data_IF_964199356599
#
_entry.id   IF_964199356599
#
_cell.length_a   1.000
_cell.length_b   1.000
_cell.length_c   1.000
_cell.angle_alpha   90.00
_cell.angle_beta   90.00
_cell.angle_gamma   90.00
#
_symmetry.space_group_name_H-M   'P 1'
#
loop_
_entity.id
_entity.type
_entity.pdbx_description
1 polymer ?
#
# COMPACT_ATOMS: atom_id res chain seq x y z
N UNK A 1 -14.50 90.46 30.78
CA UNK A 1 -14.51 89.36 32.13
C UNK A 1 -14.11 88.34 31.89
N UNK A 2 -13.14 88.03 32.28
CA UNK A 2 -11.80 86.94 32.28
C UNK A 2 -12.78 85.63 31.33
N UNK A 3 -11.83 84.96 30.40
CA UNK A 3 -11.44 84.09 29.74
C UNK A 3 -10.35 83.00 30.32
N UNK A 4 -10.04 82.19 30.60
CA UNK A 4 -8.99 81.29 31.06
C UNK A 4 -8.93 80.26 29.35
N UNK A 5 -7.52 80.34 29.47
CA UNK A 5 -6.45 79.65 28.33
C UNK A 5 -6.62 78.10 28.40
N UNK A 6 -7.21 77.52 27.53
CA UNK A 6 -6.85 75.84 26.75
C UNK A 6 -5.70 75.90 26.81
N UNK A 7 -4.22 74.97 27.18
CA UNK A 7 -3.78 74.52 26.68
C UNK A 7 -3.58 73.37 26.23
N UNK A 8 -3.49 72.84 24.99
CA UNK A 8 -3.49 71.54 24.21
C UNK A 8 -2.30 71.28 24.12
N UNK A 9 -2.25 69.72 25.10
CA UNK A 9 -1.22 69.06 25.24
C UNK A 9 -1.21 67.71 23.48
N UNK A 10 -0.43 67.90 23.10
CA UNK A 10 -0.43 67.01 22.38
C UNK A 10 0.66 65.84 22.32
N UNK A 11 -0.30 64.58 22.61
CA UNK A 11 0.61 63.38 22.78
C UNK A 11 0.54 62.97 21.48
N UNK A 12 2.13 62.05 21.13
CA UNK A 12 2.48 61.87 20.24
C UNK A 12 2.81 60.27 20.33
N UNK A 13 1.43 59.36 19.80
CA UNK A 13 1.40 58.46 19.72
C UNK A 13 2.84 57.88 19.03
N UNK A 14 3.51 57.09 19.34
CA UNK A 14 4.34 56.12 18.50
C UNK A 14 4.07 54.73 18.14
N UNK A 15 3.98 54.70 16.46
CA UNK A 15 3.41 53.39 16.22
C UNK A 15 4.25 52.33 16.85
N UNK A 16 4.09 51.38 18.01
CA UNK A 16 4.86 50.07 18.18
C UNK A 16 4.69 48.83 17.42
N UNK A 17 5.67 48.97 16.29
CA UNK A 17 6.17 48.35 14.94
C UNK A 17 5.91 46.32 15.90
N UNK A 18 4.90 45.83 16.00
CA UNK A 18 4.75 44.30 16.68
C UNK A 18 5.40 43.92 15.11
N UNK A 19 6.71 43.44 15.70
CA UNK A 19 7.45 42.26 14.84
C UNK A 19 6.75 40.94 15.07
N UNK A 20 5.67 40.59 13.81
CA UNK A 20 5.27 39.50 13.97
C UNK A 20 6.73 38.72 13.51
N UNK A 21 6.54 37.98 14.49
CA UNK A 21 7.67 36.67 14.07
C UNK A 21 6.80 35.82 13.34
N UNK A 22 7.47 36.14 11.84
CA UNK A 22 6.83 35.15 10.93
C UNK A 22 7.37 33.57 11.22
N UNK A 23 6.26 33.06 11.61
CA UNK A 23 6.38 31.07 12.13
C UNK A 23 7.61 30.95 10.80
N UNK A 24 8.53 30.23 11.36
CA UNK A 24 9.85 29.52 10.47
C UNK A 24 8.39 28.58 8.99
N UNK A 25 8.75 28.43 7.90
CA UNK A 25 8.01 27.79 7.46
C UNK A 25 8.25 25.91 7.93
N UNK A 26 7.10 25.03 7.62
CA UNK A 26 7.23 24.07 8.35
C UNK A 26 8.40 23.42 7.78
N UNK A 27 9.06 22.29 8.03
CA UNK A 27 10.26 21.41 8.14
C UNK A 27 9.25 20.95 6.36
N UNK A 28 10.80 20.64 5.88
CA UNK A 28 10.43 20.35 4.29
C UNK A 28 10.46 18.24 4.41
N UNK A 29 9.30 18.19 4.52
CA UNK A 29 9.29 16.53 4.67
C UNK A 29 9.85 16.02 3.47
N UNK A 30 11.12 15.28 3.57
CA UNK A 30 11.62 14.55 2.58
C UNK A 30 11.50 12.73 2.75
N UNK A 31 11.93 12.01 1.70
CA UNK A 31 12.28 10.65 1.56
C UNK A 31 13.34 10.39 0.49
N UNK A 32 14.43 9.59 0.61
CA UNK A 32 15.80 9.76 0.38
C UNK A 32 16.20 8.27 -0.12
N UNK A 33 16.85 7.45 -0.93
CA UNK A 33 17.75 6.20 -1.04
C UNK A 33 19.07 6.92 -0.91
N UNK A 34 19.83 6.64 0.07
CA UNK A 34 21.29 7.48 0.14
C UNK A 34 21.91 6.95 -1.38
N UNK A 35 22.52 8.21 -1.66
CA UNK A 35 23.70 7.78 -3.06
C UNK A 35 24.19 6.85 -3.18
N UNK A 36 24.82 6.09 -1.88
CA UNK A 36 26.03 5.16 -1.88
C UNK A 36 25.73 3.63 -1.75
N UNK A 37 24.14 3.93 -1.57
CA UNK A 37 23.29 2.31 -1.60
C UNK A 37 23.13 1.63 -2.83
N UNK A 38 23.67 0.83 -3.54
CA UNK A 38 23.94 0.11 -4.66
C UNK A 38 22.21 0.20 -5.09
N UNK A 39 22.02 0.06 -6.43
CA UNK A 39 20.89 -0.03 -7.17
C UNK A 39 20.51 -1.34 -7.02
N UNK A 40 19.32 -1.87 -7.14
CA UNK A 40 18.99 -2.99 -7.49
C UNK A 40 19.00 -3.65 -9.04
N UNK A 41 19.26 -5.03 -9.29
CA UNK A 41 20.18 -5.97 -10.11
C UNK A 41 18.69 -5.56 -11.33
N UNK A 42 17.70 -5.80 -11.55
CA UNK A 42 17.07 -5.71 -12.42
C UNK A 42 15.40 -5.03 -13.03
N UNK A 43 14.97 -4.83 -12.05
CA UNK A 43 14.00 -3.79 -11.62
C UNK A 43 14.49 -2.54 -11.27
N UNK A 44 14.51 -1.36 -11.88
CA UNK A 44 15.23 -0.16 -11.31
C UNK A 44 14.27 0.92 -11.44
N UNK A 45 14.47 1.91 -10.38
CA UNK A 45 13.73 3.22 -10.22
C UNK A 45 14.24 4.29 -11.37
N UNK A 46 14.29 4.77 -12.39
CA UNK A 46 14.78 6.25 -12.90
C UNK A 46 13.71 6.96 -13.31
N UNK A 47 14.37 7.85 -12.88
CA UNK A 47 12.99 9.46 -12.05
C UNK A 47 12.15 8.90 -11.34
N UNK A 48 11.14 9.04 -11.96
CA UNK A 48 9.61 9.05 -11.22
C UNK A 48 9.21 7.46 -12.42
N UNK A 49 9.38 6.89 -12.24
CA UNK A 49 9.17 5.69 -13.71
C UNK A 49 10.00 4.21 -13.02
N UNK A 50 9.52 3.12 -13.39
CA UNK A 50 9.98 1.90 -12.89
C UNK A 50 9.95 1.15 -14.68
N UNK A 51 11.49 0.72 -13.96
CA UNK A 51 11.96 0.04 -15.51
C UNK A 51 12.62 -1.38 -15.25
N UNK A 52 12.65 -2.14 -16.21
CA UNK A 52 13.39 -3.81 -16.40
C UNK A 52 14.66 -3.63 -17.02
N UNK A 53 15.86 -3.80 -16.49
CA UNK A 53 16.97 -3.53 -17.22
C UNK A 53 17.07 -4.84 -18.06
N UNK A 54 16.62 -6.18 -17.81
CA UNK A 54 16.36 -6.88 -18.39
C UNK A 54 15.53 -6.59 -20.18
N UNK A 55 14.69 -5.42 -20.23
CA UNK A 55 14.30 -5.51 -21.28
C UNK A 55 14.30 -4.22 -22.07
N UNK A 56 15.77 -3.28 -21.82
CA UNK A 56 15.86 -2.22 -22.45
C UNK A 56 15.82 -0.85 -21.24
N UNK A 57 15.44 -1.37 -20.35
CA UNK A 57 15.13 -0.28 -19.38
C UNK A 57 13.50 0.33 -19.86
N UNK A 58 13.03 -0.49 -20.85
CA UNK A 58 11.78 -0.33 -20.87
C UNK A 58 10.31 0.11 -19.91
N UNK A 59 9.95 1.18 -19.88
CA UNK A 59 9.09 1.36 -18.96
C UNK A 59 8.09 0.23 -18.13
N UNK A 60 8.18 0.15 -16.91
CA UNK A 60 7.01 -0.65 -16.70
C UNK A 60 5.18 -0.42 -16.12
N UNK A 61 4.58 -1.31 -16.34
CA UNK A 61 3.06 -0.85 -15.76
C UNK A 61 2.49 -2.04 -15.70
N UNK A 62 2.54 -2.77 -14.68
CA UNK A 62 2.21 -3.99 -14.00
C UNK A 62 0.27 -4.28 -14.08
N UNK A 63 -0.37 -5.26 -14.70
CA UNK A 63 -1.31 -6.06 -14.80
C UNK A 63 -1.23 -6.61 -13.37
N UNK A 64 -1.57 -6.67 -11.82
CA UNK A 64 -0.93 -6.83 -11.35
C UNK A 64 -2.54 -7.74 -10.54
N UNK A 65 -2.56 -9.17 -9.88
CA UNK A 65 -3.49 -9.95 -8.97
C UNK A 65 -2.56 -9.83 -7.65
N UNK A 66 -3.43 -9.93 -6.70
CA UNK A 66 -3.87 -9.96 -5.16
C UNK A 66 -3.59 -11.45 -5.04
N UNK A 67 -3.11 -12.29 -4.19
CA UNK A 67 -2.83 -13.66 -4.32
C UNK A 67 -2.30 -14.11 -2.76
N UNK A 68 -3.48 -15.06 -2.28
CA UNK A 68 -3.51 -15.35 -1.07
C UNK A 68 -4.24 -16.93 -1.19
N UNK A 69 -3.50 -17.72 -1.00
CA UNK A 69 -3.54 -19.37 -1.64
C UNK A 69 -4.44 -20.19 -0.79
N UNK A 70 -5.07 -19.76 0.63
CA UNK A 70 -5.09 -20.10 1.92
C UNK A 70 -7.00 -20.33 1.22
N UNK A 71 -7.29 -21.59 1.57
CA UNK A 71 -8.93 -22.38 1.14
C UNK A 71 -9.28 -22.46 2.38
N UNK A 72 -10.80 -22.60 2.29
CA UNK A 72 -11.66 -22.91 3.69
C UNK A 72 -11.26 -23.70 4.50
N UNK A 73 -11.48 -23.60 5.85
CA UNK A 73 -10.39 -24.46 6.69
C UNK A 73 -8.78 -23.78 6.88
N UNK A 74 -8.31 -23.30 6.12
CA UNK A 74 -7.03 -22.60 6.20
C UNK A 74 -6.73 -21.75 6.66
N UNK A 75 -5.74 -20.95 7.47
CA UNK A 75 -5.31 -19.41 7.94
C UNK A 75 -3.91 -19.05 7.74
N UNK A 76 -3.77 -18.22 7.74
CA UNK A 76 -2.38 -17.85 7.28
C UNK A 76 -1.81 -17.15 8.48
N UNK A 77 -2.62 -17.01 9.79
CA UNK A 77 -2.47 -16.87 11.48
C UNK A 77 -1.28 -17.76 12.23
N UNK A 78 -1.25 -19.10 11.81
CA UNK A 78 -0.64 -20.17 11.91
C UNK A 78 0.52 -20.45 11.04
N UNK A 79 0.48 -20.43 9.86
CA UNK A 79 1.80 -20.68 8.56
C UNK A 79 2.02 -20.26 7.49
N UNK A 80 2.99 -21.06 6.76
CA UNK A 80 3.06 -21.30 5.66
C UNK A 80 2.29 -21.65 5.22
N UNK A 81 1.53 -21.19 3.82
CA UNK A 81 0.49 -22.09 2.77
C UNK A 81 1.34 -23.52 2.74
N UNK A 82 0.48 -24.36 2.58
CA UNK A 82 0.52 -25.95 2.53
C UNK A 82 1.52 -26.05 1.38
N UNK A 83 2.47 -27.06 1.28
CA UNK A 83 3.73 -27.20 0.78
C UNK A 83 2.86 -28.69 0.04
N UNK A 84 3.43 -28.96 -1.57
CA UNK A 84 3.14 -30.35 -2.05
C UNK A 84 1.45 -30.32 -2.56
N UNK A 85 1.12 -29.13 -2.71
CA UNK A 85 -0.59 -29.12 -3.30
C UNK A 85 -0.76 -28.30 -4.24
N UNK A 86 -1.43 -29.01 -4.90
CA UNK A 86 -1.62 -29.06 -6.97
C UNK A 86 -2.54 -27.21 -7.11
N UNK A 87 -2.88 -26.81 -6.09
CA UNK A 87 -3.27 -25.58 -6.54
C UNK A 87 -2.91 -24.25 -6.73
N UNK A 88 -1.42 -24.37 -6.55
CA UNK A 88 -0.91 -23.01 -7.03
C UNK A 88 -0.88 -23.36 -8.60
N UNK A 89 -0.47 -24.53 -9.54
CA UNK A 89 -0.87 -24.89 -10.81
C UNK A 89 -1.25 -24.19 -11.22
N UNK A 90 -3.09 -24.20 -10.48
CA UNK A 90 -4.37 -24.13 -11.20
C UNK A 90 -4.44 -22.65 -10.81
N UNK A 91 -4.20 -22.42 -9.79
CA UNK A 91 -3.92 -20.82 -9.76
C UNK A 91 -3.38 -19.63 -10.21
N UNK A 92 -1.68 -19.94 -10.41
CA UNK A 92 -1.26 -19.43 -10.94
C UNK A 92 -1.54 -19.61 -12.98
N UNK A 93 -1.98 -20.19 -13.14
CA UNK A 93 -2.68 -20.80 -14.62
C UNK A 93 -4.00 -19.42 -14.53
N UNK A 94 -4.55 -19.39 -13.64
CA UNK A 94 -5.90 -18.71 -13.84
C UNK A 94 -5.34 -17.21 -13.78
N UNK A 95 -4.20 -16.73 -13.01
CA UNK A 95 -3.70 -16.03 -12.88
C UNK A 95 -2.76 -15.49 -14.70
N UNK A 96 -2.54 -16.03 -15.30
CA UNK A 96 -2.23 -15.85 -16.35
C UNK A 96 -2.85 -15.92 -17.61
N UNK A 97 -3.68 -16.53 -17.55
CA UNK A 97 -4.98 -16.66 -18.28
C UNK A 97 -6.04 -15.38 -18.62
N UNK A 98 -5.74 -14.24 -17.16
CA UNK A 98 -7.14 -13.65 -16.58
C UNK A 98 -5.66 -12.34 -17.49
N UNK A 99 -4.37 -12.61 -17.75
CA UNK A 99 -3.51 -11.70 -18.53
C UNK A 99 -2.29 -10.79 -17.38
N UNK A 100 -2.27 -11.12 -16.14
CA UNK A 100 -1.83 -10.22 -15.16
C UNK A 100 -0.47 -10.82 -15.67
N UNK A 101 0.76 -9.93 -14.95
CA UNK A 101 1.78 -9.65 -15.17
C UNK A 101 3.18 -9.97 -13.85
N UNK A 102 2.10 -9.55 -12.54
CA UNK A 102 2.62 -9.19 -11.69
C UNK A 102 1.46 -9.89 -10.58
N UNK A 103 2.53 -10.63 -9.73
CA UNK A 103 1.43 -11.31 -8.52
C UNK A 103 2.22 -10.15 -7.70
N UNK A 104 0.78 -9.59 -6.35
CA UNK A 104 1.28 -9.71 -5.00
C UNK A 104 1.20 -10.22 -4.30
N UNK A 105 2.08 -11.03 -3.30
CA UNK A 105 1.89 -12.41 -2.69
C UNK A 105 1.96 -11.99 -1.28
N UNK A 106 1.22 -12.24 -0.10
CA UNK A 106 0.55 -12.08 1.13
C UNK A 106 1.53 -12.65 2.25
N UNK A 107 1.35 -14.44 1.52
CA UNK A 107 1.78 -15.06 2.73
C UNK A 107 3.42 -14.70 2.58
N UNK A 108 4.09 -15.54 4.03
CA UNK A 108 5.13 -14.69 4.66
C UNK A 108 6.17 -15.83 4.09
N UNK A 109 6.02 -17.11 3.77
CA UNK A 109 6.69 -18.14 3.28
C UNK A 109 6.38 -19.37 2.17
N UNK A 110 6.16 -18.97 0.92
CA UNK A 110 5.67 -19.47 -0.49
C UNK A 110 5.88 -20.66 -0.57
N UNK A 111 4.99 -22.02 -0.61
CA UNK A 111 6.51 -23.02 -0.86
C UNK A 111 6.65 -23.09 -2.51
N UNK A 112 7.71 -24.15 -2.75
CA UNK A 112 8.47 -24.34 -3.86
C UNK A 112 8.32 -25.13 -5.31
N UNK A 113 6.89 -25.73 -4.62
CA UNK A 113 5.51 -25.64 -5.90
C UNK A 113 4.78 -24.57 -6.06
N UNK A 114 4.63 -23.44 -5.18
CA UNK A 114 4.32 -22.06 -6.02
C UNK A 114 5.07 -21.79 -7.36
N UNK A 115 6.81 -21.38 -6.79
CA UNK A 115 7.65 -20.73 -7.45
C UNK A 115 7.83 -21.92 -9.05
N UNK A 116 7.69 -22.84 -8.89
CA UNK A 116 7.68 -24.07 -9.48
C UNK A 116 6.11 -23.85 -10.84
N UNK A 117 5.32 -23.51 -10.19
CA UNK A 117 4.28 -23.13 -11.10
C UNK A 117 4.62 -21.57 -11.99
N UNK A 118 5.08 -21.05 -11.20
CA UNK A 118 5.87 -19.21 -11.42
C UNK A 118 6.67 -19.26 -12.65
N UNK A 119 7.79 -20.24 -12.81
CA UNK A 119 8.50 -20.60 -13.34
C UNK A 119 7.94 -20.85 -15.11
N UNK A 120 6.83 -21.34 -15.17
CA UNK A 120 5.86 -21.80 -16.28
C UNK A 120 5.28 -20.60 -16.81
N UNK A 121 5.21 -19.20 -16.48
CA UNK A 121 4.98 -17.85 -16.87
C UNK A 121 6.38 -16.89 -16.97
N UNK A 122 5.47 -16.01 -17.25
CA UNK A 122 6.60 -14.86 -17.62
C UNK A 122 5.94 -13.49 -16.49
N UNK A 123 5.31 -14.06 -15.35
CA UNK A 123 4.88 -13.02 -14.52
C UNK A 123 5.79 -13.27 -13.79
N UNK A 124 6.23 -11.86 -13.10
CA UNK A 124 7.19 -11.47 -11.97
C UNK A 124 5.94 -11.34 -10.27
N UNK A 125 7.20 -11.04 -9.21
CA UNK A 125 5.85 -11.02 -8.31
C UNK A 125 6.74 -10.23 -7.10
N UNK A 126 5.62 -9.51 -6.43
CA UNK A 126 5.97 -8.84 -5.14
C UNK A 126 5.69 -9.55 -3.80
N UNK A 127 6.53 -9.58 -3.18
CA UNK A 127 6.47 -9.94 -1.48
C UNK A 127 6.14 -9.11 -0.64
N UNK A 128 4.52 -9.49 0.13
CA UNK A 128 4.41 -9.00 1.38
C UNK A 128 5.42 -9.35 2.19
N UNK A 129 5.72 -8.18 3.79
CA UNK A 129 6.47 -8.86 4.98
C UNK A 129 5.33 -8.53 5.89
N UNK A 130 4.60 -9.14 6.32
CA UNK A 130 3.73 -8.35 7.30
C UNK A 130 4.04 -8.02 8.58
N UNK A 131 3.78 -7.14 9.05
CA UNK A 131 4.04 -6.34 10.48
C UNK A 131 3.14 -6.00 11.08
N UNK A 132 3.27 -6.19 12.49
CA UNK A 132 2.21 -6.50 13.57
C UNK A 132 1.12 -4.93 13.36
N UNK A 133 0.08 -4.70 12.48
CA UNK A 133 -0.53 -3.29 12.50
C UNK A 133 -0.96 -2.76 13.80
N UNK A 134 -1.13 -3.38 14.96
CA UNK A 134 -1.92 -3.22 16.36
C UNK A 134 -0.62 -2.90 17.56
N UNK A 135 0.82 -3.05 17.40
CA UNK A 135 1.62 -2.15 18.27
C UNK A 135 1.52 -0.91 18.60
N UNK A 136 1.51 -0.67 19.97
CA UNK A 136 0.58 0.41 19.93
C UNK A 136 2.23 1.51 20.25
N UNK A 137 3.35 0.93 19.83
CA UNK A 137 4.24 1.67 19.95
C UNK A 137 5.60 0.97 18.89
N UNK A 138 5.17 1.70 17.24
CA UNK A 138 6.15 0.84 16.54
C UNK A 138 7.70 1.28 16.37
N UNK A 139 8.30 2.18 17.72
CA UNK A 139 9.38 2.35 18.19
C UNK A 139 9.93 1.50 18.78
N UNK A 140 9.11 0.74 19.80
CA UNK A 140 9.88 -0.02 20.86
C UNK A 140 10.94 -0.87 20.07
N UNK A 141 11.95 -1.11 20.74
CA UNK A 141 12.74 -2.01 20.43
C UNK A 141 12.96 -3.40 20.32
N UNK A 142 11.68 -4.32 20.99
CA UNK A 142 11.56 -5.66 21.07
C UNK A 142 10.56 -5.55 19.58
N UNK A 143 9.72 -4.84 19.56
CA UNK A 143 9.02 -5.09 18.14
C UNK A 143 9.79 -4.77 17.10
N UNK A 144 10.69 -3.83 17.09
CA UNK A 144 11.69 -3.50 15.76
C UNK A 144 12.32 -5.04 15.64
N UNK A 145 12.77 -5.23 16.77
CA UNK A 145 14.03 -6.15 16.84
C UNK A 145 13.08 -7.58 16.36
N UNK A 146 12.04 -8.17 16.62
CA UNK A 146 11.24 -9.04 16.47
C UNK A 146 10.51 -9.09 14.83
N UNK A 147 10.48 -7.67 14.13
CA UNK A 147 9.99 -7.76 12.89
C UNK A 147 10.89 -7.80 12.04
N UNK A 148 12.07 -7.16 12.45
CA UNK A 148 13.19 -6.94 11.19
C UNK A 148 13.39 -8.82 11.17
N UNK A 149 13.54 -9.81 12.47
CA UNK A 149 14.32 -10.96 12.12
C UNK A 149 13.06 -11.34 11.32
N UNK A 150 11.35 -11.49 11.42
CA UNK A 150 10.63 -12.21 10.50
C UNK A 150 10.78 -11.33 8.99
N UNK A 151 11.51 -10.24 8.97
CA UNK A 151 11.88 -9.62 7.68
C UNK A 151 12.87 -10.45 6.84
N UNK A 152 14.02 -10.60 7.75
CA UNK A 152 15.18 -11.42 7.51
C UNK A 152 14.70 -12.70 6.48
N UNK A 153 14.12 -13.17 7.61
CA UNK A 153 13.30 -15.09 7.44
C UNK A 153 12.85 -14.87 5.92
N UNK A 154 12.14 -13.88 5.38
CA UNK A 154 11.41 -13.83 4.16
C UNK A 154 12.09 -13.29 3.20
N UNK A 155 13.09 -12.48 3.31
CA UNK A 155 14.37 -12.32 2.49
C UNK A 155 14.95 -13.73 1.81
N UNK A 156 15.43 -14.23 3.39
CA UNK A 156 16.26 -15.48 3.49
C UNK A 156 15.58 -16.79 2.43
N UNK A 157 14.02 -16.88 3.17
CA UNK A 157 13.92 -17.94 1.98
C UNK A 157 13.16 -17.51 0.34
N UNK A 158 13.23 -16.42 0.34
CA UNK A 158 13.05 -16.18 -0.81
C UNK A 158 14.58 -16.54 -2.18
N UNK A 159 15.38 -16.12 -0.96
CA UNK A 159 16.43 -16.93 -1.60
C UNK A 159 17.37 -18.39 -1.98
N UNK A 160 16.45 -19.18 -0.92
CA UNK A 160 16.39 -20.59 -0.49
C UNK A 160 15.66 -20.96 -1.38
N UNK A 161 14.53 -20.55 -1.70
CA UNK A 161 13.12 -21.44 -2.05
C UNK A 161 12.35 -20.65 -3.65
N UNK A 162 12.32 -19.53 -3.04
CA UNK A 162 11.81 -18.24 -4.22
C UNK A 162 12.47 -18.66 -5.54
N UNK A 163 12.60 -17.40 -6.03
CA UNK A 163 12.82 -16.62 -7.35
C UNK A 163 13.61 -15.07 -7.18
N UNK A 164 14.91 -15.05 -6.41
CA UNK A 164 14.95 -13.64 -6.39
C UNK A 164 15.25 -13.04 -7.77
N UNK A 165 15.20 -13.45 -9.12
CA UNK A 165 15.66 -12.79 -10.43
C UNK A 165 14.21 -12.51 -10.82
N UNK A 166 12.79 -13.23 -10.31
CA UNK A 166 11.16 -12.79 -10.69
C UNK A 166 11.00 -12.10 -9.54
N UNK A 167 11.85 -11.67 -8.80
CA UNK A 167 11.29 -10.63 -7.25
C UNK A 167 11.50 -9.24 -7.74
N UNK A 168 10.35 -7.91 -7.88
CA UNK A 168 10.23 -7.26 -8.15
C UNK A 168 10.71 -5.97 -6.97
N UNK A 169 9.80 -5.98 -5.39
CA UNK A 169 9.89 -5.75 -4.84
C UNK A 169 9.78 -6.38 -3.10
N UNK A 170 10.13 -6.11 -2.23
CA UNK A 170 9.26 -6.44 -0.74
C UNK A 170 8.78 -5.00 -0.71
N UNK A 171 7.66 -5.32 -0.35
CA UNK A 171 6.63 -4.94 0.32
C UNK A 171 6.63 -4.72 2.12
N UNK A 172 7.29 -3.68 2.97
CA UNK A 172 7.55 -3.75 4.56
C UNK A 172 6.57 -3.59 5.44
N UNK A 173 5.48 -4.66 5.83
CA UNK A 173 4.20 -3.87 6.29
C UNK A 173 3.05 -3.47 4.99
N UNK A 174 1.95 -3.64 5.54
CA UNK A 174 0.94 -3.77 5.06
C UNK A 174 -0.19 -2.70 5.98
N UNK A 175 -0.97 -1.71 5.50
CA UNK A 175 -2.02 -0.73 6.28
C UNK A 175 -1.97 -0.91 8.06
N UNK A 176 -0.63 -0.09 8.40
CA UNK A 176 -0.72 0.37 9.61
C UNK A 176 -2.07 1.26 10.46
N UNK A 177 -2.71 1.12 11.17
CA UNK A 177 -3.37 1.12 12.37
C UNK A 177 -3.20 2.57 12.48
N UNK A 178 -4.85 3.26 12.39
CA UNK A 178 -4.69 4.61 12.44
C UNK A 178 -4.45 5.29 13.85
N UNK A 179 -4.88 4.42 15.03
CA UNK A 179 -4.86 4.61 16.53
C UNK A 179 -3.39 4.04 16.89
N UNK A 180 -2.92 3.16 16.34
CA UNK A 180 -1.51 2.88 16.61
C UNK A 180 -0.58 3.95 15.57
N UNK A 181 -0.47 4.22 14.56
CA UNK A 181 0.34 5.91 14.15
C UNK A 181 -0.05 6.83 15.45
N UNK A 182 -0.62 7.35 15.76
CA UNK A 182 -1.25 8.25 16.43
C UNK A 182 -0.45 8.29 17.97
N UNK A 183 -0.80 6.88 18.20
CA UNK A 183 0.27 6.73 19.44
C UNK A 183 1.94 6.16 19.55
N UNK A 184 2.53 6.17 18.95
CA UNK A 184 3.74 6.40 18.15
C UNK A 184 3.86 7.40 17.63
N UNK A 185 3.28 8.24 17.34
CA UNK A 185 3.42 9.46 17.54
C UNK A 185 3.50 10.35 18.55
N UNK A 186 2.42 10.17 19.80
CA UNK A 186 2.02 11.00 20.89
C UNK A 186 3.39 10.27 21.55
N UNK A 187 3.91 8.96 21.94
CA UNK A 187 5.09 8.40 22.33
C UNK A 187 6.11 9.42 22.31
N UNK A 188 6.44 9.28 20.84
CA UNK A 188 7.96 10.04 20.28
C UNK A 188 7.77 11.71 19.57
N UNK A 189 6.87 12.88 20.19
CA UNK A 189 6.45 13.72 19.43
C UNK A 189 7.87 14.76 19.36
N UNK A 190 9.14 14.02 19.62
CA UNK A 190 10.69 14.51 18.59
C UNK A 190 11.27 14.04 17.97
N UNK A 191 10.66 12.81 17.47
CA UNK A 191 11.36 11.91 16.24
C UNK A 191 10.42 12.00 14.96
N UNK A 192 11.60 12.98 14.48
CA UNK A 192 11.66 13.34 13.16
C UNK A 192 12.09 13.19 12.00
N UNK A 193 13.45 12.96 12.42
CA UNK A 193 14.64 12.55 11.25
C UNK A 193 15.03 10.96 11.34
N UNK A 194 15.28 10.28 10.43
CA UNK A 194 16.26 9.07 10.61
C UNK A 194 17.24 9.43 9.42
N UNK A 195 18.47 9.03 9.94
CA UNK A 195 19.79 8.83 8.87
C UNK A 195 20.12 7.45 9.23
N UNK A 196 19.82 6.24 8.36
CA UNK A 196 20.14 4.76 8.43
C UNK A 196 20.88 4.73 6.88
N UNK A 197 21.73 3.07 7.20
CA UNK A 197 22.49 3.26 5.93
C UNK A 197 22.57 3.40 4.48
N UNK A 198 21.08 3.35 3.99
CA UNK A 198 19.83 3.38 2.90
C UNK A 198 19.30 4.08 2.72
N UNK A 199 18.58 4.37 3.62
CA UNK A 199 17.52 5.64 3.85
C UNK A 199 17.65 6.55 4.88
N UNK A 200 17.14 7.67 4.25
CA UNK A 200 17.02 9.02 4.85
C UNK A 200 15.80 9.94 5.20
N UNK A 201 15.23 10.31 6.14
CA UNK A 201 14.01 10.77 6.42
C UNK A 201 13.88 12.16 7.33
N UNK A 202 13.65 13.52 6.54
CA UNK A 202 13.84 14.18 7.25
C UNK A 202 11.92 15.47 7.68
N UNK A 203 11.88 15.10 8.81
CA UNK A 203 10.75 16.29 8.92
C UNK A 203 9.40 15.21 9.00
N UNK A 204 9.65 14.25 9.19
CA UNK A 204 8.21 12.67 9.06
C UNK A 204 7.77 12.70 10.75
N UNK A 205 6.85 12.36 10.81
CA UNK A 205 6.44 11.44 12.18
C UNK A 205 7.22 10.00 12.26
N UNK A 206 7.22 10.31 14.36
CA UNK A 206 7.77 8.73 14.76
C UNK A 206 7.31 7.55 14.12
N UNK A 207 5.89 6.69 14.09
CA UNK A 207 5.63 6.06 13.25
C UNK A 207 6.18 5.95 11.44
N UNK A 208 6.67 7.14 10.82
CA UNK A 208 7.02 6.82 9.45
C UNK A 208 8.54 6.75 9.63
N UNK A 209 9.27 7.16 10.95
CA UNK A 209 10.60 6.73 11.10
C UNK A 209 10.90 5.18 11.70
N UNK A 210 9.79 4.97 12.05
CA UNK A 210 9.75 3.65 12.76
C UNK A 210 9.60 2.84 11.74
N UNK A 211 9.11 2.68 10.41
CA UNK A 211 8.68 1.72 9.53
C UNK A 211 10.52 2.28 8.71
N UNK A 212 10.89 3.26 8.54
CA UNK A 212 11.91 3.63 7.66
C UNK A 212 13.35 2.69 8.52
N UNK A 213 13.13 2.22 10.18
CA UNK A 213 13.75 1.43 10.29
C UNK A 213 14.00 0.14 9.89
N UNK A 214 12.92 -0.32 9.58
CA UNK A 214 12.75 -1.39 9.43
C UNK A 214 13.59 -1.77 7.76
N UNK A 215 12.49 -0.76 6.88
CA UNK A 215 13.04 -1.01 5.56
C UNK A 215 14.65 -0.73 5.46
N UNK A 216 15.19 0.15 6.02
CA UNK A 216 16.60 0.46 6.11
C UNK A 216 17.38 -1.05 6.41
N UNK A 217 16.78 -1.46 7.62
CA UNK A 217 17.37 -2.84 8.04
C UNK A 217 16.93 -3.76 7.49
N UNK A 218 16.18 -3.96 6.33
CA UNK A 218 15.99 -4.78 5.49
C UNK A 218 16.79 -5.12 4.21
N UNK A 219 16.88 -3.84 4.07
CA UNK A 219 18.15 -3.82 2.65
C UNK A 219 19.33 -3.59 3.09
N UNK A 220 19.98 -3.31 4.11
CA UNK A 220 21.27 -3.68 5.04
C UNK A 220 21.43 -5.15 5.06
N UNK A 221 20.11 -5.54 5.58
CA UNK A 221 20.33 -7.28 5.41
C UNK A 221 20.59 -8.15 4.09
N UNK A 222 19.87 -7.77 3.51
CA UNK A 222 20.18 -8.30 1.79
C UNK A 222 20.88 -7.87 1.24
N UNK A 223 21.73 -6.66 1.56
CA UNK A 223 22.98 -6.23 0.62
C UNK A 223 24.27 -7.26 1.42
N UNK A 224 24.12 -7.35 2.41
CA UNK A 224 25.30 -8.08 3.49
C UNK A 224 24.97 -9.23 3.12
N UNK A 225 23.92 -9.79 2.80
CA UNK A 225 23.92 -11.36 2.88
C UNK A 225 24.32 -12.25 1.36
N UNK A 226 23.66 -11.58 1.15
CA UNK A 226 23.35 -11.16 -0.72
C UNK A 226 24.20 -11.21 -1.66
N UNK A 227 24.77 -9.85 -1.60
CA UNK A 227 25.57 -9.07 -2.51
C UNK A 227 24.77 -8.40 -3.43
N UNK A 228 23.45 -8.19 -3.26
CA UNK A 228 22.53 -7.53 -4.18
C UNK A 228 21.73 -6.96 -2.76
N UNK A 229 20.49 -6.27 -3.68
CA UNK A 229 19.15 -5.80 -3.41
C UNK A 229 17.91 -5.59 -4.45
N UNK A 230 16.74 -5.98 -4.01
CA UNK A 230 15.40 -5.64 -4.67
C UNK A 230 14.87 -4.57 -4.50
N UNK A 231 13.76 -3.81 -5.06
CA UNK A 231 13.15 -2.83 -4.49
C UNK A 231 12.24 -2.91 -3.18
N UNK A 232 12.17 -1.84 -2.02
CA UNK A 232 11.78 -1.80 -1.07
C UNK A 232 10.68 -0.58 -1.41
N UNK A 233 9.35 -0.73 -0.44
CA UNK A 233 8.70 -0.18 -0.36
C UNK A 233 7.97 -0.57 1.36
N UNK A 234 7.34 0.81 1.80
CA UNK A 234 5.61 0.25 2.58
C UNK A 234 4.75 0.53 1.55
N UNK A 235 3.59 -0.57 2.03
CA UNK A 235 2.19 -0.44 1.53
C UNK A 235 1.64 0.58 2.54
N UNK A 236 0.82 1.63 2.66
CA UNK A 236 -0.05 2.24 3.29
C UNK A 236 -0.94 1.69 2.50
N UNK A 237 -1.89 2.97 2.79
CA UNK A 237 -3.73 3.02 2.23
C UNK A 237 -3.55 4.73 2.22
N UNK A 238 -4.81 4.93 1.96
CA UNK A 238 -5.20 6.20 1.59
C UNK A 238 -4.88 7.02 2.56
N UNK A 239 -3.53 7.67 3.25
CA UNK A 239 -2.72 8.52 4.21
C UNK A 239 -2.91 9.88 3.13
N UNK A 240 -2.65 10.07 2.45
CA UNK A 240 -2.24 11.44 1.35
C UNK A 240 -3.26 11.88 1.47
N UNK A 241 -3.36 13.52 1.66
CA UNK A 241 -4.62 14.43 2.04
C UNK A 241 -5.70 14.24 0.37
N UNK A 242 -6.34 14.48 1.05
CA UNK A 242 -7.71 15.01 2.28
C UNK A 242 -7.31 14.75 2.89
N UNK A 243 -6.82 14.62 4.46
CA UNK A 243 -7.01 13.49 5.04
C UNK A 243 -8.65 13.62 5.94
N UNK A 244 -9.08 12.74 6.29
CA UNK A 244 -10.38 11.87 6.17
C UNK A 244 -11.20 12.57 7.83
N UNK A 245 -12.25 12.06 7.83
CA UNK A 245 -13.09 13.07 8.90
C UNK A 245 -13.14 11.86 10.18
N UNK A 246 -12.58 10.73 9.50
CA UNK A 246 -12.92 9.32 9.95
C UNK A 246 -11.05 8.55 10.61
N UNK A 247 -10.72 9.41 12.41
CA UNK A 247 -9.28 9.29 12.47
C UNK A 247 -9.45 7.81 12.76
N UNK A 248 -10.88 7.00 13.07
CA UNK A 248 -10.63 5.66 13.30
C UNK A 248 -10.27 4.24 11.97
N UNK A 249 -10.30 5.36 10.77
CA UNK A 249 -9.72 4.45 9.48
C UNK A 249 -9.17 4.99 8.44
N UNK A 250 -8.98 6.86 9.03
CA UNK A 250 -7.80 7.22 8.46
C UNK A 250 -6.98 7.99 9.52
N UNK A 251 -5.67 7.94 9.27
CA UNK A 251 -5.09 8.98 9.45
C UNK A 251 -5.62 10.51 9.80
N UNK A 252 -5.39 11.37 10.84
CA UNK A 252 -5.78 12.82 11.14
C UNK A 252 -4.60 13.50 10.13
N UNK A 253 -5.02 14.82 9.88
CA UNK A 253 -3.83 15.78 9.71
C UNK A 253 -2.45 15.33 10.96
N UNK A 254 -2.90 15.79 11.91
CA UNK A 254 -1.58 16.13 12.56
C UNK A 254 -0.73 14.26 12.63
N UNK A 255 -1.18 13.37 12.31
CA UNK A 255 -0.57 11.76 11.83
C UNK A 255 -0.60 11.55 10.68
N UNK A 256 -0.25 12.30 9.73
CA UNK A 256 -0.34 11.84 8.30
C UNK A 256 0.77 11.10 7.52
N UNK A 257 0.76 10.48 7.42
CA UNK A 257 1.52 9.06 7.08
C UNK A 257 2.23 8.88 5.77
N UNK A 258 3.34 9.06 5.26
CA UNK A 258 3.42 9.20 4.07
C UNK A 258 4.00 8.15 3.62
N UNK A 259 4.04 7.55 2.53
CA UNK A 259 4.12 6.10 1.80
C UNK A 259 5.55 5.70 0.71
N UNK A 260 6.18 6.80 1.06
CA UNK A 260 7.46 7.16 0.33
C UNK A 260 8.63 7.06 0.95
N UNK A 261 8.58 6.00 1.48
CA UNK A 261 9.44 5.22 2.07
C UNK A 261 10.17 4.27 1.46
N UNK A 262 11.24 4.26 0.89
CA UNK A 262 12.07 3.34 -0.10
C UNK A 262 11.94 3.70 -1.66
N UNK A 263 11.81 2.69 -2.52
CA UNK A 263 12.22 2.79 -4.08
C UNK A 263 10.89 3.22 -4.43
N UNK A 264 9.72 2.84 -4.09
CA UNK A 264 8.42 3.28 -4.81
C UNK A 264 7.55 3.48 -3.46
N UNK A 265 6.17 4.44 -4.10
CA UNK A 265 5.39 4.72 -3.30
C UNK A 265 4.42 3.41 -3.54
N UNK A 266 3.86 2.33 -2.08
CA UNK A 266 3.28 1.41 -2.49
C UNK A 266 2.02 2.05 -1.47
N UNK A 267 0.76 1.50 -2.38
CA UNK A 267 -0.82 2.21 -1.63
C UNK A 267 -2.02 1.19 -1.95
N UNK A 268 -2.79 0.87 -1.31
CA UNK A 268 -4.31 0.47 -1.67
C UNK A 268 -4.94 1.59 -1.46
N UNK A 269 -5.59 1.67 -2.75
CA UNK A 269 -6.41 2.94 -2.95
C UNK A 269 -7.88 1.97 -3.56
N UNK A 270 -8.94 2.11 -2.33
CA UNK A 270 -10.25 1.65 -2.70
C UNK A 270 -11.17 2.96 -2.80
N UNK A 271 -12.17 2.51 -3.78
CA UNK A 271 -12.81 3.70 -4.19
C UNK A 271 -13.62 4.38 -3.25
N UNK A 272 -14.60 3.81 -2.01
CA UNK A 272 -15.02 3.30 -0.94
C UNK A 272 -14.20 4.21 0.01
N UNK A 273 -13.06 4.29 0.50
CA UNK A 273 -11.95 5.22 1.00
C UNK A 273 -12.30 6.46 1.29
N UNK A 274 -12.20 7.42 2.12
CA UNK A 274 -12.79 8.49 2.57
C UNK A 274 -11.59 9.50 1.76
N UNK A 275 -10.47 9.62 1.65
CA UNK A 275 -9.90 10.44 1.22
C UNK A 275 -9.52 10.08 -0.09
N UNK A 276 -10.34 9.00 -0.92
CA UNK A 276 -10.56 8.98 -2.52
C UNK A 276 -11.93 9.83 -2.70
N UNK A 277 -12.96 9.21 -1.70
CA UNK A 277 -14.24 10.34 -2.43
C UNK A 277 -14.29 11.62 -1.96
N UNK A 278 -13.37 12.00 -1.21
CA UNK A 278 -13.71 13.94 -1.25
C UNK A 278 -12.48 14.54 -2.16
N UNK A 279 -11.40 13.46 -2.73
CA UNK A 279 -10.89 13.97 -3.71
C UNK A 279 -11.47 15.02 -5.09
N UNK A 280 -11.13 15.44 -5.67
CA UNK A 280 -11.49 16.73 -6.85
C UNK A 280 -11.88 15.47 -7.80
N UNK A 281 -12.75 15.80 -8.81
CA UNK A 281 -12.59 14.90 -9.89
C UNK A 281 -11.83 15.17 -10.97
N UNK A 282 -11.34 13.99 -11.40
CA UNK A 282 -10.10 14.06 -12.37
C UNK A 282 -10.34 14.75 -13.66
N UNK A 283 -9.27 14.87 -14.49
CA UNK A 283 -9.43 16.10 -15.92
C UNK A 283 -10.09 15.28 -16.91
N UNK A 284 -9.97 14.08 -16.85
CA UNK A 284 -10.01 13.20 -17.87
C UNK A 284 -11.27 12.93 -17.63
N UNK A 285 -11.14 11.38 -16.76
CA UNK A 285 -12.67 11.02 -16.79
C UNK A 285 -14.19 11.45 -15.53
N UNK A 286 -13.58 12.49 -14.93
CA UNK A 286 -14.75 13.58 -14.10
C UNK A 286 -14.38 12.59 -12.51
N UNK A 287 -14.06 11.42 -12.01
CA UNK A 287 -14.00 10.49 -11.42
C UNK A 287 -13.13 11.86 -10.24
N UNK A 288 -13.70 10.72 -8.44
CA UNK A 288 -12.71 11.20 -7.66
C UNK A 288 -11.69 10.34 -7.44
N UNK A 289 -11.75 9.20 -7.79
CA UNK A 289 -11.17 8.20 -8.06
C UNK A 289 -9.56 8.37 -8.49
N UNK A 290 -9.79 8.93 -9.73
CA UNK A 290 -8.87 9.45 -11.02
C UNK A 290 -8.37 11.07 -10.07
N UNK A 291 -9.22 12.21 -9.54
CA UNK A 291 -8.74 13.08 -9.10
C UNK A 291 -7.38 12.65 -7.67
N UNK A 292 -7.85 11.94 -6.82
CA UNK A 292 -6.81 11.21 -5.91
C UNK A 292 -5.46 10.61 -7.00
N UNK A 293 -5.50 10.31 -7.99
CA UNK A 293 -4.50 9.50 -8.66
C UNK A 293 -3.67 10.28 -9.27
N UNK A 294 -4.57 11.73 -9.84
CA UNK A 294 -3.72 12.94 -10.23
C UNK A 294 -3.06 14.02 -8.84
N UNK A 295 -3.85 13.86 -7.76
CA UNK A 295 -2.97 14.25 -6.60
C UNK A 295 -1.51 13.23 -6.31
N UNK A 296 -1.90 12.20 -6.23
CA UNK A 296 -0.61 11.65 -5.63
C UNK A 296 0.46 11.83 -7.10
N UNK A 297 0.14 11.72 -8.35
CA UNK A 297 1.30 11.82 -9.12
C UNK A 297 1.84 12.94 -8.98
N UNK A 298 1.01 14.23 -8.29
CA UNK A 298 1.47 15.72 -8.46
C UNK A 298 2.37 15.48 -6.76
N UNK A 299 2.29 14.61 -5.81
CA UNK A 299 3.04 15.03 -4.97
C UNK A 299 4.09 13.94 -4.40
N UNK A 300 4.12 13.33 -5.21
CA UNK A 300 4.84 11.82 -4.86
C UNK A 300 6.13 12.22 -5.57
N UNK A 301 7.34 11.46 -5.43
CA UNK A 301 8.55 11.59 -5.96
C UNK A 301 8.76 10.57 -6.54
N UNK A 302 8.64 9.15 -6.41
CA UNK A 302 9.19 8.11 -6.87
C UNK A 302 7.69 7.21 -7.73
N UNK A 303 8.05 6.41 -8.53
CA UNK A 303 6.88 5.48 -9.17
C UNK A 303 5.81 5.16 -7.85
N UNK A 304 5.06 4.83 -8.40
CA UNK A 304 3.41 4.36 -7.82
C UNK A 304 3.11 3.45 -7.97
N UNK A 305 2.93 2.36 -7.32
CA UNK A 305 2.43 1.14 -7.12
C UNK A 305 0.97 0.91 -6.51
N UNK A 306 -0.36 0.91 -6.90
CA UNK A 306 -1.49 0.64 -6.75
C UNK A 306 -1.58 -0.39 -6.37
N UNK A 307 -1.10 -1.20 -4.98
CA UNK A 307 -0.74 -2.64 -4.38
C UNK A 307 -2.33 -3.67 -3.92
N UNK A 308 -3.66 -2.51 -3.95
CA UNK A 308 -4.86 -2.77 -3.58
C UNK A 308 -5.69 -2.26 -4.23
N UNK A 309 -6.73 -2.70 -5.28
CA UNK A 309 -7.61 -2.12 -5.54
C UNK A 309 -8.96 -3.56 -5.54
N UNK A 310 -10.66 -3.26 -5.04
CA UNK A 310 -11.26 -4.35 -5.27
C UNK A 310 -12.38 -3.71 -4.36
N UNK A 311 -13.22 -4.92 -4.36
CA UNK A 311 -14.94 -4.24 -4.29
C UNK A 311 -15.31 -5.97 -3.98
N UNK A 312 -15.46 -5.88 -2.72
CA UNK A 312 -16.47 -6.73 -1.70
C UNK A 312 -17.88 -7.25 -2.15
N UNK A 313 -17.81 -8.45 -2.31
CA UNK A 313 -19.29 -8.87 -2.93
C UNK A 313 -20.11 -9.35 -1.44
N UNK A 314 -19.77 -8.95 -0.43
CA UNK A 314 -20.83 -9.50 0.82
C UNK A 314 -22.00 -9.35 0.61
N UNK A 315 -22.91 -10.15 0.98
CA UNK A 315 -24.45 -9.86 1.02
C UNK A 315 -24.64 -9.06 2.13
N UNK A 316 -24.02 -8.71 3.10
CA UNK A 316 -24.24 -7.97 4.24
C UNK A 316 -23.55 -6.90 4.14
N UNK A 317 -24.24 -5.66 3.89
CA UNK A 317 -22.96 -4.50 4.96
C UNK A 317 -22.99 -4.54 6.17
N UNK A 318 -21.80 -4.68 6.88
CA UNK A 318 -21.84 -4.45 7.85
C UNK A 318 -22.26 -3.45 8.89
N UNK A 319 -22.21 -3.05 10.05
CA UNK A 319 -22.51 -1.77 10.97
C UNK A 319 -21.68 -1.81 11.97
N UNK A 320 -21.31 -0.78 12.29
CA UNK A 320 -20.78 0.55 11.69
C UNK A 320 -20.13 0.57 10.59
N UNK A 321 -20.18 1.19 9.77
CA UNK A 321 -19.20 1.15 8.53
C UNK A 321 -18.86 2.32 7.46
N UNK A 322 -18.09 1.96 6.83
CA UNK A 322 -17.27 2.72 5.78
C UNK A 322 -18.39 2.38 4.39
N UNK A 323 -18.79 3.74 4.18
CA UNK A 323 -19.94 3.65 2.90
C UNK A 323 -19.52 3.04 1.63
N UNK A 324 -19.74 2.05 1.03
CA UNK A 324 -19.05 1.35 0.35
C UNK A 324 -18.02 0.23 0.22
N UNK A 325 -18.03 -0.32 1.61
CA UNK A 325 -17.38 -1.45 2.35
C UNK A 325 -18.09 -2.63 2.09
N UNK A 326 -18.66 -3.32 1.61
CA UNK A 326 -19.46 -4.41 1.09
C UNK A 326 -20.79 -4.07 0.51
N UNK A 327 -21.57 -5.38 0.41
CA UNK A 327 -23.14 -5.09 -0.12
C UNK A 327 -23.08 -4.54 -1.69
N UNK A 328 -21.76 -5.02 -2.16
CA UNK A 328 -21.81 -4.54 -3.46
C UNK A 328 -22.22 -5.82 -4.23
N UNK A 329 -23.24 -5.92 -5.00
CA UNK A 329 -24.15 -6.62 -6.54
C UNK A 329 -22.46 -7.11 -7.21
N UNK A 330 -22.49 -8.60 -7.32
CA UNK A 330 -21.55 -9.00 -8.44
C UNK A 330 -21.58 -8.47 -9.27
N UNK A 331 -22.56 -8.00 -10.38
CA UNK A 331 -22.78 -7.07 -11.60
C UNK A 331 -22.52 -5.88 -11.10
N UNK A 332 -22.10 -5.10 -10.19
CA UNK A 332 -21.48 -4.01 -10.27
C UNK A 332 -19.69 -4.14 -10.55
N UNK A 333 -19.30 -5.25 -9.70
CA UNK A 333 -17.70 -4.98 -9.45
C UNK A 333 -17.04 -4.89 -11.25
N UNK A 334 -17.54 -5.52 -12.30
CA UNK A 334 -17.22 -4.98 -13.56
C UNK A 334 -16.90 -3.61 -14.06
N UNK A 335 -18.00 -2.81 -13.46
CA UNK A 335 -18.49 -1.52 -14.09
C UNK A 335 -17.43 -0.67 -13.27
N UNK A 336 -16.97 -0.57 -11.86
CA UNK A 336 -15.54 -0.25 -10.45
C UNK A 336 -14.54 -0.70 -11.60
N UNK A 337 -14.21 -1.73 -11.39
CA UNK A 337 -13.24 -2.07 -12.16
C UNK A 337 -12.46 -0.97 -13.62
N UNK A 338 -13.24 -1.29 -14.60
CA UNK A 338 -13.18 -0.55 -16.16
C UNK A 338 -13.00 0.53 -15.68
N UNK A 339 -14.20 1.12 -14.94
CA UNK A 339 -13.62 2.72 -14.00
C UNK A 339 -12.32 2.73 -13.57
N UNK A 340 -12.01 2.44 -12.59
CA UNK A 340 -10.70 2.49 -11.80
C UNK A 340 -9.18 2.44 -12.90
N UNK A 341 -9.59 1.25 -13.42
CA UNK A 341 -8.59 1.25 -14.98
C UNK A 341 -8.55 2.28 -15.85
N UNK A 342 -9.61 2.35 -16.32
CA UNK A 342 -9.73 3.75 -17.15
C UNK A 342 -9.34 4.85 -16.72
N UNK A 343 -9.26 5.66 -15.23
CA UNK A 343 -8.72 6.28 -14.16
C UNK A 343 -7.51 6.29 -14.48
N UNK A 344 -6.61 5.20 -13.78
CA UNK A 344 -5.12 5.03 -14.23
C UNK A 344 -4.65 5.15 -15.54
N UNK A 345 -5.26 4.98 -16.28
CA UNK A 345 -4.65 4.80 -17.53
C UNK A 345 -4.81 6.24 -18.52
N UNK A 346 -5.77 7.06 -18.00
CA UNK A 346 -6.14 8.66 -18.39
C UNK A 346 -5.42 9.29 -17.09
N UNK A 347 -4.86 8.84 -16.47
CA UNK A 347 -5.00 10.38 -15.16
C UNK A 347 -4.13 11.18 -15.65
N UNK A 348 -3.87 12.10 -15.06
CA UNK A 348 -2.53 13.51 -15.45
C UNK A 348 -1.26 12.70 -14.56
N UNK A 349 -0.13 12.53 -15.18
CA UNK A 349 0.76 11.67 -14.58
C UNK A 349 1.17 10.12 -14.53
N UNK A 350 -0.17 9.67 -15.17
CA UNK A 350 -0.10 8.60 -15.25
C UNK A 350 1.25 7.39 -15.77
N UNK A 351 2.37 8.39 -16.36
CA UNK A 351 3.41 7.85 -16.53
C UNK A 351 4.53 7.67 -15.21
N UNK A 352 3.70 8.00 -14.24
CA UNK A 352 4.27 7.66 -12.65
C UNK A 352 3.96 6.52 -11.99
N UNK A 353 3.12 5.81 -12.31
CA UNK A 353 1.90 4.91 -11.88
C UNK A 353 2.60 3.50 -12.56
N UNK A 354 3.43 2.53 -11.58
CA UNK A 354 4.50 1.24 -11.84
C UNK A 354 3.47 0.25 -12.32
N UNK A 355 1.85 0.75 -12.14
CA UNK A 355 0.66 -0.63 -12.22
C UNK A 355 -0.40 -0.52 -10.88
N UNK A 356 -1.54 -1.76 -11.33
CA UNK A 356 -2.57 -1.98 -10.37
C UNK A 356 -2.55 -3.19 -10.22
N UNK A 357 -2.97 -3.41 -9.80
CA UNK A 357 -2.99 -4.85 -8.36
C UNK A 357 -4.53 -4.64 -7.91
N UNK A 358 -5.47 -5.97 -8.77
CA UNK A 358 -6.76 -6.02 -8.33
C UNK A 358 -6.65 -7.23 -7.31
N UNK A 359 -7.39 -6.72 -6.15
CA UNK A 359 -7.29 -7.41 -4.84
C UNK A 359 -8.67 -7.93 -4.88
N UNK A 360 -8.84 -9.36 -5.19
CA UNK A 360 -8.17 -10.53 -4.96
C UNK A 360 -8.15 -11.70 -5.95
N UNK A 361 -7.61 -13.02 -6.52
CA UNK A 361 -7.46 -13.76 -6.82
C UNK A 361 -9.07 -14.62 -6.64
N UNK A 362 -9.55 -14.79 -5.29
CA UNK A 362 -10.34 -15.60 -4.76
C UNK A 362 -11.06 -15.26 -3.33
N UNK A 363 -11.69 -15.61 -3.00
CA UNK A 363 -12.69 -15.06 -1.85
C UNK A 363 -11.73 -15.96 -0.56
N UNK A 364 -11.75 -15.27 0.39
CA UNK A 364 -10.71 -15.51 2.03
C UNK A 364 -11.30 -15.74 3.01
N UNK A 365 -11.97 -17.25 3.23
CA UNK A 365 -12.50 -17.39 4.25
C UNK A 365 -11.91 -17.30 5.84
N UNK A 366 -11.20 -17.11 5.29
CA UNK A 366 -10.02 -17.21 6.68
C UNK A 366 -9.88 -15.40 7.66
N UNK A 367 -10.53 -14.44 6.71
CA UNK A 367 -10.43 -13.43 7.18
C UNK A 367 -11.31 -13.50 8.24
N UNK A 368 -10.93 -12.28 9.13
CA UNK A 368 -11.87 -12.17 10.56
C UNK A 368 -13.39 -11.84 10.88
N UNK A 369 -14.26 -12.57 10.71
CA UNK A 369 -16.00 -12.37 11.44
C UNK A 369 -15.76 -12.02 12.51
N UNK A 370 -17.28 -12.60 12.98
CA UNK A 370 -17.63 -12.41 14.62
C UNK A 370 -16.58 -13.63 15.03
N UNK A 371 -16.41 -14.64 14.03
CA UNK A 371 -15.09 -15.83 14.60
C UNK A 371 -14.34 -16.23 14.01
N UNK A 372 -13.63 -15.38 14.20
CA UNK A 372 -11.92 -15.15 13.77
C UNK A 372 -11.32 -16.57 13.80
N UNK A 373 -11.96 -17.80 14.93
CA UNK A 373 -11.51 -19.32 14.53
C UNK A 373 -11.87 -19.69 13.63
N UNK A 374 -13.38 -19.38 13.23
CA UNK A 374 -13.82 -20.74 12.25
C UNK A 374 -13.71 -20.12 10.80
N UNK A 375 -12.55 -20.54 9.77
CA UNK A 375 -12.25 -21.01 8.86
C UNK A 375 -13.14 -21.51 7.75
N UNK A 376 -13.83 -22.10 8.28
CA UNK A 376 -14.82 -23.03 6.99
C UNK A 376 -15.94 -22.62 6.95
N UNK A 377 -16.30 -21.01 7.50
CA UNK A 377 -17.57 -20.55 7.25
C UNK A 377 -17.35 -19.42 6.27
N UNK A 378 -17.97 -19.20 5.13
CA UNK A 378 -18.31 -17.74 4.34
C UNK A 378 -19.30 -16.92 4.86
N UNK A 379 -18.86 -15.95 5.84
CA UNK A 379 -18.99 -14.90 7.08
C UNK A 379 -20.05 -13.80 5.96
N UNK A 380 -21.25 -13.75 6.02
CA UNK A 380 -22.08 -13.07 4.85
C UNK A 380 -22.09 -11.43 5.31
N UNK A 381 -21.68 -11.28 6.52
CA UNK A 381 -21.32 -9.87 7.04
C UNK A 381 -20.10 -9.29 7.20
N UNK A 382 -19.01 -10.15 6.99
CA UNK A 382 -18.39 -10.25 6.95
C UNK A 382 -17.14 -9.21 5.32
N UNK A 383 -16.81 -8.14 5.06
CA UNK A 383 -16.60 -7.93 3.50
C UNK A 383 -15.38 -8.37 3.48
N UNK A 384 -14.23 -8.61 4.38
CA UNK A 384 -13.08 -8.74 3.88
C UNK A 384 -13.08 -10.06 3.74
N UNK A 385 -13.98 -10.93 3.33
CA UNK A 385 -13.92 -12.60 2.65
C UNK A 385 -14.15 -12.58 1.38
N UNK A 386 -15.02 -11.30 0.69
CA UNK A 386 -16.20 -11.17 -0.40
C UNK A 386 -14.88 -10.41 -1.27
N UNK A 387 -14.03 -10.19 -1.28
CA UNK A 387 -13.09 -9.65 -2.62
C UNK A 387 -12.55 -10.09 -3.89
N UNK A 388 -12.73 -12.10 -3.67
CA UNK A 388 -12.08 -12.32 -4.77
C UNK A 388 -12.57 -12.45 -6.11
N UNK A 389 -11.84 -12.34 -7.07
CA UNK A 389 -12.40 -12.48 -8.21
C UNK A 389 -13.09 -13.93 -8.54
N UNK A 390 -12.83 -14.58 -7.63
CA UNK A 390 -13.43 -16.36 -7.59
C UNK A 390 -13.86 -16.56 -6.46
N UNK A 391 -15.17 -17.12 -6.54
CA UNK A 391 -15.59 -17.70 -5.30
C UNK A 391 -14.87 -19.20 -5.08
N UNK A 392 -14.56 -19.50 -4.11
CA UNK A 392 -13.95 -21.03 -3.82
C UNK A 392 -15.17 -21.33 -2.52
N UNK A 393 -15.72 -22.38 -3.19
CA UNK A 393 -16.58 -23.44 -1.74
C UNK A 393 -15.76 -24.19 -1.27
N UNK A 394 -16.55 -24.84 -0.24
CA UNK A 394 -15.92 -26.21 0.35
C UNK A 394 -15.56 -27.21 0.45
N UNK A 395 -15.20 -27.60 -0.95
CA UNK A 395 -14.65 -28.57 -1.92
C UNK A 395 -13.50 -27.92 -2.39
N UNK A 396 -12.89 -26.49 -2.20
CA UNK A 396 -11.78 -26.04 -2.51
C UNK A 396 -11.73 -25.49 -4.10
N UNK A 397 -13.12 -25.44 -4.66
CA UNK A 397 -13.26 -25.25 -6.33
C UNK A 397 -13.33 -24.22 -6.35
N UNK A 398 -12.40 -23.10 -7.42
CA UNK A 398 -12.83 -21.87 -7.37
C UNK A 398 -13.99 -21.75 -8.43
N UNK A 399 -15.00 -20.97 -8.64
CA UNK A 399 -15.72 -20.72 -9.91
C UNK A 399 -16.18 -19.03 -9.90
N UNK A 400 -15.66 -18.51 -11.44
CA UNK A 400 -15.76 -17.27 -11.86
C UNK A 400 -16.94 -16.51 -11.13
N UNK A 401 -16.46 -15.22 -10.88
CA UNK A 401 -18.03 -14.56 -9.96
C UNK A 401 -18.24 -13.68 -11.10
N UNK A 402 -19.34 -13.87 -11.98
CA UNK A 402 -19.92 -13.79 -13.07
C UNK A 402 -19.01 -13.25 -13.75
N UNK A 403 -19.40 -11.66 -14.70
CA UNK A 403 -17.97 -11.68 -15.69
C UNK A 403 -17.06 -11.14 -15.42
N UNK A 404 -16.63 -10.67 -13.61
CA UNK A 404 -15.57 -10.14 -13.06
C UNK A 404 -14.00 -10.76 -13.84
N UNK A 405 -14.24 -12.14 -13.81
CA UNK A 405 -12.82 -12.62 -14.74
C UNK A 405 -12.86 -12.25 -15.74
N UNK A 406 -14.10 -12.30 -17.01
CA UNK A 406 -13.62 -11.72 -18.31
C UNK A 406 -13.52 -10.43 -18.24
N UNK A 407 -14.04 -9.04 -17.35
CA UNK A 407 -13.88 -7.90 -17.26
C UNK A 407 -12.36 -7.80 -16.95
N UNK A 408 -11.16 -8.55 -16.36
CA UNK A 408 -10.53 -8.53 -15.96
C UNK A 408 -9.48 -9.02 -16.95
N UNK A 409 -9.92 -10.37 -17.53
CA UNK A 409 -8.81 -10.58 -19.06
C UNK A 409 -9.01 -9.67 -20.00
N UNK A 410 -10.34 -9.25 -20.30
CA UNK A 410 -10.11 -7.76 -21.49
C UNK A 410 -9.51 -6.57 -20.71
N UNK A 411 -9.38 -5.66 -19.34
CA UNK A 411 -9.02 -4.70 -19.40
C UNK A 411 -7.35 -4.86 -19.37
N UNK A 412 -7.06 -6.56 -18.57
CA UNK A 412 -5.39 -6.68 -18.96
C UNK A 412 -4.84 -7.45 -20.57
N UNK A 413 -5.98 -7.46 -21.47
CA UNK A 413 -5.56 -7.23 -22.88
C UNK A 413 -5.08 -5.89 -23.45
N UNK A 414 -5.85 -4.92 -23.17
CA UNK A 414 -5.73 -3.26 -23.33
C UNK A 414 -4.11 -2.91 -23.48
N UNK A 415 -3.51 -2.24 -24.24
CA UNK A 415 -2.23 -1.50 -24.22
C UNK A 415 -2.07 -0.28 -23.67
#
# INVERSE_FOLDING_TARGET
MNAPCLALALLLALPFAACTDAAAPPPVKTSAINADTPEPTRFVVRGRTLVDRQQADKPLFFRGMGYSPFLPGETPMYGVPPANDNRYASQVRLMQDLGATFIHVFPRLMPANFFAALDKTDMVYGQDTFVWPYEPDFLDPAYQERTLKDIKEIIDHTYKVGRPDRLVLFSIGDELQAANIASTNARHPGRHDFTGKHLRLTGRTAAEVAMAQLVDGAMDYELRTYGRRHLYCHTSWTHVGPVADRPDLEVSADNVFLPDMGDLVCLNIYTYANGVRTSPPGSTTGTTYQGYLEQLAAEMTQPILVTQVGLSTSPIAPKPHVPGFGGHKVADVPKTFESVWRDIRTAKGKEHFAGLVFFELQDEWWKSGEDPDDTTRHEPEDPEEWFGIYEVDKEHRLTPKGEIPATVRRLFAED
#
